data_IF_557290143680
#
_entry.id   IF_557290143680
#
_cell.length_a   1.000
_cell.length_b   1.000
_cell.length_c   1.000
_cell.angle_alpha   90.00
_cell.angle_beta   90.00
_cell.angle_gamma   90.00
#
_symmetry.space_group_name_H-M   'P 1'
#
loop_
_entity.id
_entity.type
_entity.pdbx_description
1 polymer ?
#
# COMPACT_ATOMS: atom_id res chain seq x y z
N UNK A 1 13.89 0.01 13.60
CA UNK A 1 12.98 -0.61 14.69
C UNK A 1 14.56 0.13 15.69
N UNK A 2 15.61 -0.83 15.54
CA UNK A 2 16.64 -0.04 16.84
C UNK A 2 17.08 1.56 16.80
N UNK A 3 16.82 2.05 15.79
CA UNK A 3 17.08 3.42 16.15
C UNK A 3 16.36 4.03 17.05
N UNK A 4 14.97 3.87 16.36
CA UNK A 4 13.38 4.56 17.34
C UNK A 4 13.31 3.47 18.71
N UNK A 5 13.44 2.75 18.99
CA UNK A 5 14.19 2.59 20.23
C UNK A 5 15.00 3.23 21.20
N UNK A 6 16.28 2.98 20.70
CA UNK A 6 17.08 4.08 20.93
C UNK A 6 17.17 5.82 21.17
N UNK A 7 16.37 6.39 20.18
CA UNK A 7 15.60 7.73 20.47
C UNK A 7 14.95 7.96 21.73
N UNK A 8 13.60 6.69 21.66
CA UNK A 8 12.87 6.31 23.14
C UNK A 8 13.72 6.87 24.41
N UNK A 9 14.71 5.58 24.37
CA UNK A 9 15.40 5.17 25.62
C UNK A 9 15.98 6.90 25.92
N UNK A 10 16.92 7.64 24.79
CA UNK A 10 17.63 9.01 25.47
C UNK A 10 16.36 10.10 26.10
N UNK A 11 15.00 10.11 25.34
CA UNK A 11 13.74 10.79 25.79
C UNK A 11 13.36 10.44 26.55
N UNK A 12 13.56 8.93 27.42
CA UNK A 12 13.53 8.74 28.92
C UNK A 12 14.40 9.35 29.65
N UNK A 13 15.95 8.99 29.53
CA UNK A 13 16.88 9.16 30.18
C UNK A 13 17.03 10.90 30.47
N UNK A 14 16.92 11.51 29.60
CA UNK A 14 16.83 13.26 29.57
C UNK A 14 15.35 13.82 29.89
N UNK A 15 14.59 12.70 30.41
CA UNK A 15 13.06 13.06 30.96
C UNK A 15 12.38 14.76 29.76
N UNK A 16 12.38 14.05 28.59
CA UNK A 16 12.23 14.72 28.08
C UNK A 16 10.56 16.18 27.87
N UNK A 17 10.65 16.92 27.82
CA UNK A 17 9.11 17.57 27.98
C UNK A 17 8.44 16.96 26.68
N UNK A 18 8.98 16.53 25.77
CA UNK A 18 8.13 16.12 24.88
C UNK A 18 7.51 15.06 24.97
N UNK A 19 7.76 13.84 25.61
CA UNK A 19 7.21 12.69 26.58
C UNK A 19 6.15 12.86 26.96
N UNK A 20 6.47 14.12 27.91
CA UNK A 20 5.44 14.52 28.90
C UNK A 20 4.26 15.00 28.44
N UNK A 21 4.23 15.83 27.06
CA UNK A 21 3.28 16.36 26.23
C UNK A 21 2.40 15.03 25.39
N UNK A 22 3.46 14.30 24.72
CA UNK A 22 2.48 13.38 24.59
C UNK A 22 1.63 12.66 25.31
N UNK A 23 2.05 12.14 26.82
CA UNK A 23 1.41 11.58 27.43
C UNK A 23 0.20 12.28 27.99
N UNK A 24 0.18 13.96 28.02
CA UNK A 24 -0.97 14.50 28.59
C UNK A 24 -1.75 14.40 27.39
N UNK A 25 -1.43 14.31 26.01
CA UNK A 25 -1.95 13.68 24.96
C UNK A 25 -3.02 12.54 25.21
N UNK A 26 -2.75 11.43 25.83
CA UNK A 26 -2.63 10.33 25.64
C UNK A 26 -2.41 9.07 24.47
N UNK A 27 -1.17 9.74 24.37
CA UNK A 27 -0.88 9.14 23.05
C UNK A 27 0.61 8.16 23.53
N UNK A 28 1.02 7.09 23.03
CA UNK A 28 2.03 6.49 23.22
C UNK A 28 3.07 6.20 21.72
N UNK A 29 4.08 6.44 22.58
CA UNK A 29 4.95 6.57 21.71
C UNK A 29 5.13 5.36 20.52
N UNK A 30 4.72 4.55 21.28
CA UNK A 30 4.61 3.23 20.52
C UNK A 30 3.74 3.01 19.45
N UNK A 31 2.82 3.74 19.10
CA UNK A 31 1.40 3.90 18.31
C UNK A 31 2.21 4.87 17.23
N UNK A 32 3.09 5.66 17.59
CA UNK A 32 4.23 6.12 16.43
C UNK A 32 5.12 5.74 16.01
N UNK A 33 5.35 4.69 16.16
CA UNK A 33 6.37 3.69 15.15
C UNK A 33 5.60 3.53 13.50
N UNK A 34 4.82 2.98 13.75
CA UNK A 34 4.35 2.90 12.05
C UNK A 34 4.61 4.21 11.48
N UNK A 35 4.25 5.38 11.96
CA UNK A 35 4.08 6.87 11.17
C UNK A 35 6.01 7.12 11.48
N UNK A 36 6.53 6.42 12.08
CA UNK A 36 8.08 7.13 11.58
C UNK A 36 8.47 6.31 10.69
N UNK A 37 8.19 4.60 10.75
CA UNK A 37 8.81 3.85 9.55
C UNK A 37 8.29 4.92 8.07
N UNK A 38 7.32 5.24 8.11
CA UNK A 38 6.79 5.94 7.17
C UNK A 38 7.34 7.08 6.63
N UNK A 39 8.13 7.51 7.32
CA UNK A 39 8.59 9.21 7.07
C UNK A 39 9.80 8.39 7.24
N UNK A 40 10.50 7.77 7.63
CA UNK A 40 11.89 7.28 7.48
C UNK A 40 12.15 6.37 5.76
N UNK A 41 10.95 5.79 5.49
CA UNK A 41 10.91 5.05 4.05
C UNK A 41 10.33 6.21 3.19
N UNK A 42 9.88 7.28 3.20
CA UNK A 42 10.01 8.33 2.39
C UNK A 42 10.51 9.71 2.81
N UNK A 43 11.50 10.00 2.66
CA UNK A 43 12.31 11.30 3.31
C UNK A 43 12.01 12.28 2.97
N UNK A 44 11.34 11.84 1.16
CA UNK A 44 11.57 13.41 0.43
C UNK A 44 10.13 14.09 0.40
N UNK A 45 9.33 13.08 1.69
CA UNK A 45 7.34 13.44 1.38
C UNK A 45 7.37 14.44 2.93
N UNK A 46 7.48 15.60 2.99
CA UNK A 46 7.48 16.29 3.77
C UNK A 46 6.19 16.67 4.30
N UNK A 47 6.10 15.52 6.09
CA UNK A 47 4.86 15.63 6.20
C UNK A 47 3.90 17.59 6.61
N UNK A 48 3.34 17.83 6.20
CA UNK A 48 2.45 18.74 6.03
C UNK A 48 1.71 19.18 7.22
N UNK A 49 2.02 19.70 8.58
CA UNK A 49 1.35 19.76 9.50
C UNK A 49 1.01 21.20 10.04
N UNK A 50 0.14 21.34 10.14
CA UNK A 50 -0.59 23.09 10.65
C UNK A 50 -0.72 22.74 12.46
N UNK A 51 -0.89 23.63 12.98
CA UNK A 51 -1.58 23.95 14.59
C UNK A 51 -2.66 24.14 14.66
N UNK A 52 -4.15 23.16 14.64
CA UNK A 52 -4.92 23.13 15.08
C UNK A 52 -5.20 23.73 16.30
N UNK A 53 -6.52 24.37 16.56
CA UNK A 53 -7.07 24.71 17.79
C UNK A 53 -7.14 23.68 18.99
N UNK A 54 -7.38 23.47 20.23
CA UNK A 54 -7.94 22.51 20.71
C UNK A 54 -9.63 22.09 20.50
N UNK A 55 -9.88 21.08 20.38
CA UNK A 55 -11.37 21.69 20.56
C UNK A 55 -12.26 21.48 21.53
N UNK A 56 -13.33 21.69 21.91
CA UNK A 56 -14.10 21.72 23.15
C UNK A 56 -14.60 20.52 23.51
N UNK A 57 -14.24 19.64 24.03
CA UNK A 57 -14.71 18.47 24.17
C UNK A 57 -15.76 18.52 25.65
N UNK A 58 -16.15 19.59 26.14
CA UNK A 58 -17.36 19.86 27.09
C UNK A 58 -18.55 19.73 26.93
N UNK A 59 -18.85 20.22 25.26
CA UNK A 59 -20.19 20.10 24.61
C UNK A 59 -20.53 18.44 24.48
N UNK A 60 -19.26 17.84 23.46
CA UNK A 60 -19.36 16.67 23.37
C UNK A 60 -20.21 15.77 24.15
N UNK A 61 -19.11 15.74 25.38
CA UNK A 61 -19.54 15.15 26.84
C UNK A 61 -20.06 15.75 27.42
N UNK A 62 -21.09 16.25 27.45
CA UNK A 62 -22.06 16.49 28.34
C UNK A 62 -23.67 16.24 27.29
N UNK A 63 -23.16 15.91 26.00
CA UNK A 63 -24.57 15.48 25.28
C UNK A 63 -24.44 13.68 25.44
N UNK A 64 -23.33 12.84 25.58
CA UNK A 64 -22.86 11.56 25.91
C UNK A 64 -23.34 11.36 26.98
N UNK A 65 -23.06 12.18 28.46
CA UNK A 65 -23.52 12.05 29.62
C UNK A 65 -25.10 12.31 29.60
N UNK A 66 -25.81 13.22 28.92
CA UNK A 66 -27.28 13.51 29.04
C UNK A 66 -27.63 12.05 28.02
N UNK A 67 -27.60 11.34 27.02
CA UNK A 67 -27.77 10.47 26.76
C UNK A 67 -27.72 9.27 27.10
N UNK A 68 -26.26 8.86 28.04
CA UNK A 68 -26.37 7.70 28.72
C UNK A 68 -26.89 7.91 30.33
N UNK A 69 -27.38 8.89 30.44
CA UNK A 69 -28.43 9.58 31.84
C UNK A 69 -29.77 8.26 30.95
N UNK A 70 -29.80 9.02 30.58
CA UNK A 70 -31.31 8.19 29.63
C UNK A 70 -31.44 6.87 29.57
N UNK A 71 -30.48 6.64 28.43
CA UNK A 71 -30.40 5.51 28.16
C UNK A 71 -30.18 4.28 29.18
N UNK A 72 -29.28 4.20 30.62
CA UNK A 72 -29.32 3.73 31.47
C UNK A 72 -30.40 2.98 31.69
N UNK A 73 -31.46 3.84 31.81
CA UNK A 73 -32.44 3.33 32.72
C UNK A 73 -33.70 2.39 31.49
N UNK A 74 -32.65 1.82 30.69
CA UNK A 74 -33.33 0.68 29.45
C UNK A 74 -32.41 -0.62 29.80
N UNK A 75 -30.78 -0.34 30.47
CA UNK A 75 -30.06 -0.98 30.56
C UNK A 75 -30.64 -2.24 31.92
N UNK A 76 -30.37 -3.42 31.78
CA UNK A 76 -30.45 -4.44 32.25
C UNK A 76 -29.59 -4.44 33.85
N UNK A 77 -30.02 -4.40 34.76
CA UNK A 77 -29.29 -4.09 36.13
C UNK A 77 -29.05 -5.79 36.64
N UNK A 78 -29.25 -6.71 35.76
CA UNK A 78 -28.48 -8.14 36.08
C UNK A 78 -27.69 -8.09 34.45
N UNK A 79 -26.51 -8.67 34.22
CA UNK A 79 -25.89 -9.03 32.83
C UNK A 79 -26.68 -10.12 32.06
N UNK A 80 -26.92 -9.66 30.98
CA UNK A 80 -27.53 -10.75 29.90
C UNK A 80 -26.55 -11.71 30.09
N UNK A 81 -27.40 -13.22 29.32
CA UNK A 81 -26.33 -14.18 29.11
C UNK A 81 -25.11 -13.96 28.22
N UNK A 82 -25.41 -13.31 27.43
CA UNK A 82 -24.24 -13.10 26.81
C UNK A 82 -23.32 -12.14 26.52
N UNK A 83 -23.67 -11.42 27.43
CA UNK A 83 -22.61 -10.00 27.89
C UNK A 83 -23.23 -8.87 27.74
N UNK A 84 -22.53 -7.64 28.17
CA UNK A 84 -23.41 -6.51 27.01
C UNK A 84 -23.47 -6.77 25.91
N UNK A 85 -24.01 -5.23 25.51
CA UNK A 85 -23.33 -4.82 23.63
C UNK A 85 -23.06 -3.36 23.87
N UNK A 86 -22.19 -3.55 23.17
CA UNK A 86 -20.97 -2.18 22.84
C UNK A 86 -21.85 -0.98 23.59
N UNK A 87 -22.96 -0.73 22.73
CA UNK A 87 -23.28 0.79 23.30
C UNK A 87 -24.11 0.35 24.31
N UNK A 88 -24.13 -0.67 25.26
CA UNK A 88 -24.22 -1.03 26.73
C UNK A 88 -23.18 -1.11 28.03
N UNK A 89 -22.18 -1.34 27.06
CA UNK A 89 -20.58 -0.88 27.56
C UNK A 89 -20.38 0.60 27.48
N UNK A 90 -20.46 1.14 26.83
CA UNK A 90 -20.27 2.32 26.66
C UNK A 90 -20.46 3.22 27.64
N UNK A 91 -22.26 3.39 27.46
CA UNK A 91 -23.11 3.85 28.37
C UNK A 91 -22.88 3.61 29.94
N UNK A 92 -22.36 2.41 30.02
CA UNK A 92 -21.88 1.92 31.65
C UNK A 92 -20.77 2.77 31.93
N UNK A 93 -19.62 2.74 31.18
CA UNK A 93 -18.35 3.64 30.82
C UNK A 93 -18.67 4.87 31.67
N UNK A 94 -19.55 5.50 31.33
CA UNK A 94 -19.92 6.56 31.09
C UNK A 94 -20.58 7.28 33.08
N UNK A 95 -21.30 6.35 33.01
CA UNK A 95 -22.06 6.06 34.19
C UNK A 95 -21.05 5.58 35.58
N UNK A 96 -20.38 5.00 35.44
CA UNK A 96 -19.13 4.37 36.16
C UNK A 96 -17.99 5.41 36.65
N UNK A 97 -17.98 6.05 35.21
CA UNK A 97 -16.80 7.58 35.55
C UNK A 97 -17.32 8.42 35.77
N UNK A 98 -18.67 8.55 36.15
CA UNK A 98 -19.15 10.08 36.40
C UNK A 98 -19.19 9.93 38.37
N UNK A 99 -18.82 8.75 38.29
CA UNK A 99 -18.47 9.02 40.00
C UNK A 99 -16.65 9.19 40.56
N UNK A 100 -16.22 9.85 39.55
CA UNK A 100 -14.76 9.79 39.43
C UNK A 100 -14.27 11.29 38.73
N UNK A 101 -15.04 12.24 39.59
CA UNK A 101 -14.61 13.25 39.13
C UNK A 101 -13.21 14.10 38.33
N UNK A 102 -11.75 13.63 39.39
CA UNK A 102 -10.74 13.67 38.74
C UNK A 102 -10.15 12.82 37.28
N UNK A 103 -11.06 11.89 36.82
CA UNK A 103 -10.77 10.91 35.85
C UNK A 103 -11.51 11.63 34.44
N UNK A 104 -12.76 12.26 34.70
CA UNK A 104 -13.33 12.83 33.55
C UNK A 104 -12.51 14.35 33.51
N UNK A 105 -11.21 14.53 34.12
CA UNK A 105 -10.96 16.68 33.64
C UNK A 105 -9.61 16.11 33.07
N UNK A 106 -9.08 15.14 32.74
CA UNK A 106 -7.99 14.56 31.78
C UNK A 106 -8.74 14.59 30.29
N UNK A 107 -8.36 15.44 29.22
CA UNK A 107 -9.06 15.04 28.13
C UNK A 107 -8.29 14.02 27.01
N UNK A 108 -7.65 13.20 27.15
CA UNK A 108 -7.36 12.17 26.94
C UNK A 108 -8.52 10.82 26.99
N UNK A 109 -9.30 10.97 28.89
CA UNK A 109 -9.97 10.09 29.36
C UNK A 109 -11.31 10.57 28.83
N UNK A 110 -11.73 12.01 27.75
CA UNK A 110 -12.90 12.53 27.24
C UNK A 110 -12.72 11.68 25.96
N UNK A 111 -11.71 11.57 25.24
CA UNK A 111 -11.84 11.12 24.34
C UNK A 111 -11.83 9.86 24.35
N UNK A 112 -11.36 8.66 25.14
CA UNK A 112 -11.51 7.35 25.13
C UNK A 112 -13.57 7.31 25.47
N UNK A 113 -13.83 7.53 25.81
CA UNK A 113 -15.44 7.93 26.14
C UNK A 113 -15.99 8.36 24.55
N UNK A 114 -15.53 9.33 23.71
CA UNK A 114 -16.21 9.55 22.56
C UNK A 114 -15.87 8.34 21.54
N UNK A 115 -14.55 7.60 21.71
CA UNK A 115 -14.04 6.44 20.88
C UNK A 115 -14.88 5.50 21.41
N UNK A 116 -15.48 4.81 22.30
CA UNK A 116 -16.44 4.22 22.66
C UNK A 116 -17.82 3.70 22.13
N UNK A 117 -18.36 5.24 22.58
CA UNK A 117 -19.63 5.58 21.33
C UNK A 117 -19.38 5.28 19.77
N UNK A 118 -18.42 5.65 19.52
CA UNK A 118 -18.21 5.53 18.02
C UNK A 118 -17.81 4.40 16.97
N UNK A 119 -17.77 3.34 18.45
CA UNK A 119 -17.13 2.42 17.53
C UNK A 119 -18.74 1.03 18.00
N UNK A 120 -19.99 1.73 18.63
CA UNK A 120 -21.29 1.22 19.14
C UNK A 120 -22.11 0.82 18.07
N UNK A 121 -22.08 0.53 16.86
CA UNK A 121 -23.06 0.46 15.74
C UNK A 121 -23.54 -0.84 15.68
N UNK A 122 -23.56 -1.43 16.67
CA UNK A 122 -23.92 -2.72 17.05
C UNK A 122 -25.15 -3.00 18.11
N UNK A 123 -26.10 -2.64 18.13
CA UNK A 123 -26.65 -3.01 19.15
C UNK A 123 -28.13 -4.13 19.10
N UNK A 124 -28.00 -5.02 20.30
CA UNK A 124 -28.82 -6.15 19.84
C UNK A 124 -29.98 -6.10 20.79
N UNK A 125 -31.06 -5.67 19.87
CA UNK A 125 -32.38 -5.69 20.80
C UNK A 125 -32.80 -6.60 21.61
N UNK A 126 -32.60 -7.62 21.94
CA UNK A 126 -33.06 -8.84 23.02
C UNK A 126 -32.25 -8.55 23.88
N UNK A 127 -31.26 -7.96 24.52
CA UNK A 127 -30.14 -7.55 25.27
C UNK A 127 -30.75 -6.45 26.42
N UNK A 128 -31.65 -5.73 25.91
CA UNK A 128 -32.33 -4.24 26.68
C UNK A 128 -33.51 -4.15 27.19
N UNK A 129 -34.11 -3.85 28.36
CA UNK A 129 -35.51 -4.03 28.45
C UNK A 129 -36.79 -3.59 28.11
N UNK A 130 -36.53 -2.59 26.78
CA UNK A 130 -37.63 -2.39 25.66
C UNK A 130 -36.56 -2.26 24.64
N UNK A 131 -37.43 -3.43 23.72
CA UNK A 131 -36.30 -3.57 22.16
C UNK A 131 -36.66 -2.80 21.18
N UNK A 132 -37.55 -1.35 21.81
CA UNK A 132 -38.38 -0.55 20.59
C UNK A 132 -37.62 0.73 21.16
N UNK A 133 -36.78 0.66 22.18
CA UNK A 133 -36.05 1.85 22.59
C UNK A 133 -34.77 2.00 21.93
N UNK A 134 -34.37 0.32 22.07
CA UNK A 134 -32.76 -0.56 21.95
C UNK A 134 -33.18 0.03 20.60
N UNK A 135 -34.20 -0.03 19.45
CA UNK A 135 -33.89 -0.20 18.06
C UNK A 135 -34.09 1.41 17.61
N UNK A 136 -34.82 2.36 18.55
CA UNK A 136 -34.88 3.51 18.45
C UNK A 136 -33.31 4.16 18.53
N UNK A 137 -32.05 3.60 19.89
CA UNK A 137 -31.16 4.40 19.91
C UNK A 137 -30.30 3.86 18.85
N UNK A 138 -30.14 2.66 18.27
CA UNK A 138 -29.78 2.05 16.77
C UNK A 138 -29.97 2.86 16.09
N UNK A 139 -30.82 3.43 15.37
CA UNK A 139 -31.20 3.71 13.86
C UNK A 139 -31.70 5.04 13.75
N UNK A 140 -31.88 5.83 15.23
CA UNK A 140 -31.42 7.25 15.02
C UNK A 140 -30.57 7.93 15.85
N UNK A 141 -30.84 7.69 17.36
CA UNK A 141 -30.20 8.73 18.37
C UNK A 141 -28.33 8.28 18.35
N UNK A 142 -28.51 7.42 18.13
CA UNK A 142 -26.77 6.87 18.43
C UNK A 142 -25.97 7.58 17.08
N UNK A 143 -27.02 6.95 15.96
CA UNK A 143 -26.20 7.46 14.55
C UNK A 143 -26.27 9.01 14.54
N UNK A 144 -27.09 10.28 14.75
CA UNK A 144 -27.08 11.40 14.74
C UNK A 144 -26.04 11.77 15.76
N UNK A 145 -25.94 11.42 17.14
CA UNK A 145 -24.87 11.95 18.16
C UNK A 145 -23.63 11.01 17.40
N UNK A 146 -23.34 10.40 16.60
CA UNK A 146 -22.35 10.22 16.30
C UNK A 146 -21.87 11.01 15.16
N UNK A 147 -22.64 11.57 14.15
CA UNK A 147 -22.31 11.98 12.84
C UNK A 147 -22.31 13.70 13.26
N UNK A 148 -23.28 14.33 14.35
CA UNK A 148 -23.21 15.18 14.54
C UNK A 148 -22.13 15.65 15.39
N UNK A 149 -21.72 15.23 16.49
CA UNK A 149 -21.07 15.28 17.56
C UNK A 149 -19.91 14.80 17.27
N UNK A 150 -19.37 13.15 17.65
CA UNK A 150 -18.85 12.12 18.16
C UNK A 150 -17.61 12.34 17.28
N UNK A 151 -18.00 12.02 15.87
CA UNK A 151 -17.14 12.21 14.81
C UNK A 151 -16.27 13.30 14.34
N UNK A 152 -17.09 14.35 14.62
CA UNK A 152 -16.40 15.67 14.08
C UNK A 152 -15.33 15.68 15.56
N UNK A 153 -16.07 16.10 16.71
CA UNK A 153 -14.77 16.07 17.68
C UNK A 153 -14.21 15.35 17.69
N UNK A 154 -13.88 13.78 17.88
CA UNK A 154 -12.84 12.73 17.30
C UNK A 154 -11.28 13.62 16.47
N UNK A 155 -12.25 13.75 15.15
CA UNK A 155 -11.39 14.41 14.01
C UNK A 155 -10.65 15.46 14.68
N UNK A 156 -11.74 16.81 14.95
CA UNK A 156 -10.88 18.17 15.22
C UNK A 156 -10.08 17.76 16.27
N UNK A 157 -9.73 16.51 17.39
CA UNK A 157 -9.29 16.15 18.41
C UNK A 157 -7.65 15.32 17.56
N UNK A 158 -8.31 14.53 16.52
CA UNK A 158 -6.97 14.05 16.04
C UNK A 158 -5.93 15.11 15.19
N UNK A 159 -6.65 15.79 14.38
CA UNK A 159 -6.12 17.18 13.79
C UNK A 159 -5.20 18.21 14.83
N UNK A 160 -5.94 18.48 15.92
CA UNK A 160 -5.44 18.82 17.19
C UNK A 160 -3.51 18.20 17.45
N UNK A 161 -4.22 16.95 17.73
CA UNK A 161 -3.06 16.33 18.03
C UNK A 161 -1.97 15.95 16.74
N UNK A 162 -1.99 15.88 15.45
CA UNK A 162 -1.02 15.27 14.30
C UNK A 162 0.31 16.53 14.81
N UNK A 163 -0.36 17.69 14.54
CA UNK A 163 1.04 18.82 14.64
C UNK A 163 1.89 17.91 15.40
N UNK A 164 1.23 18.09 16.95
CA UNK A 164 2.44 17.76 18.16
C UNK A 164 2.69 16.14 17.70
N UNK A 165 2.39 15.43 17.27
CA UNK A 165 2.66 13.64 16.98
C UNK A 165 3.85 13.81 15.55
N UNK A 166 4.18 14.96 14.50
CA UNK A 166 4.64 15.02 14.06
C UNK A 166 6.21 15.88 14.34
N UNK A 167 5.57 17.19 15.40
CA UNK A 167 6.56 17.52 15.60
C UNK A 167 7.50 16.59 16.68
N UNK A 168 6.72 15.06 17.38
CA UNK A 168 7.92 14.53 17.78
C UNK A 168 8.69 13.70 17.20
N UNK A 169 8.10 13.12 16.44
CA UNK A 169 8.68 12.08 15.09
C UNK A 169 9.88 12.47 14.77
N UNK A 170 9.54 13.66 13.96
CA UNK A 170 10.89 14.68 13.22
C UNK A 170 12.13 14.60 13.81
N UNK A 171 12.60 14.46 14.76
CA UNK A 171 13.62 14.58 15.29
C UNK A 171 13.98 13.16 15.16
N UNK A 172 13.36 11.97 15.40
CA UNK A 172 12.98 11.03 15.89
C UNK A 172 14.27 10.25 14.56
N UNK A 173 13.17 10.87 13.18
CA UNK A 173 14.00 10.67 12.05
C UNK A 173 14.78 11.35 11.33
N UNK A 174 15.50 12.35 12.24
CA UNK A 174 16.51 12.87 11.42
C UNK A 174 17.94 12.05 12.75
N UNK A 175 17.60 11.99 13.79
CA UNK A 175 18.38 10.64 14.82
C UNK A 175 18.82 9.89 13.44
N UNK A 176 18.10 8.95 13.07
CA UNK A 176 18.03 7.82 12.57
C UNK A 176 18.97 8.10 10.82
N UNK A 177 18.97 9.24 10.15
CA UNK A 177 19.43 10.21 9.63
C UNK A 177 21.16 9.87 10.11
N UNK A 178 21.51 11.10 10.79
CA UNK A 178 22.54 10.73 11.84
C UNK A 178 23.20 9.39 11.59
N UNK A 179 22.26 8.27 12.45
CA UNK A 179 23.46 6.92 12.66
C UNK A 179 23.20 6.46 11.47
N UNK A 180 23.11 6.69 10.85
CA UNK A 180 23.07 6.24 9.33
C UNK A 180 24.82 6.48 8.62
N UNK A 181 24.22 8.33 8.88
CA UNK A 181 25.45 8.66 8.09
C UNK A 181 26.65 8.39 9.14
N UNK A 182 26.77 7.84 10.45
CA UNK A 182 28.18 7.62 10.93
C UNK A 182 28.66 6.32 10.67
N UNK A 183 27.65 5.17 10.18
CA UNK A 183 28.44 4.50 9.15
C UNK A 183 28.39 4.05 8.19
N UNK A 184 28.03 5.31 7.86
CA UNK A 184 29.00 5.70 5.95
C UNK A 184 27.79 4.35 5.36
N UNK A 185 26.44 4.60 5.45
CA UNK A 185 25.78 3.53 4.89
C UNK A 185 24.71 4.45 4.19
N UNK A 186 24.53 4.14 2.88
CA UNK A 186 23.60 4.42 1.72
C UNK A 186 22.74 3.72 1.57
N UNK A 187 21.15 3.58 1.81
CA UNK A 187 20.29 3.06 0.99
C UNK A 187 19.71 3.06 -0.24
N UNK A 188 18.94 2.64 -1.20
CA UNK A 188 18.58 3.19 -2.57
C UNK A 188 17.93 4.19 -2.53
N UNK A 189 17.20 5.13 -1.58
CA UNK A 189 16.52 6.22 -1.11
C UNK A 189 17.34 7.28 -1.26
N UNK A 190 18.29 7.07 -0.64
CA UNK A 190 19.77 7.70 -0.10
C UNK A 190 20.29 8.14 -1.51
N UNK A 191 20.67 7.34 -2.56
CA UNK A 191 21.32 7.24 -4.04
C UNK A 191 20.14 8.16 -4.55
N UNK A 192 19.33 7.82 -4.57
CA UNK A 192 18.68 8.81 -5.57
C UNK A 192 18.63 10.37 -4.78
N UNK A 193 18.13 10.42 -3.60
CA UNK A 193 18.36 11.55 -3.11
C UNK A 193 19.58 12.33 -2.95
N UNK A 194 20.44 12.06 -2.68
CA UNK A 194 21.94 12.43 -2.91
C UNK A 194 22.26 13.02 -4.72
N UNK A 195 21.81 11.61 -5.23
CA UNK A 195 21.86 12.30 -6.94
C UNK A 195 21.33 12.97 -7.06
N UNK A 196 19.67 13.48 -7.20
CA UNK A 196 19.22 14.42 -6.85
C UNK A 196 20.10 15.65 -6.61
N UNK A 197 20.24 16.12 -5.43
CA UNK A 197 20.90 17.35 -4.42
C UNK A 197 22.22 17.22 -5.44
N UNK A 198 23.21 16.74 -5.90
CA UNK A 198 24.29 16.86 -6.80
C UNK A 198 23.74 17.75 -7.79
N UNK A 199 22.96 16.85 -8.65
CA UNK A 199 22.30 17.87 -10.14
C UNK A 199 21.71 18.93 -9.98
N UNK A 200 21.13 19.04 -8.90
CA UNK A 200 20.22 19.76 -8.60
C UNK A 200 21.20 21.68 -8.08
N UNK A 201 21.70 21.45 -7.12
CA UNK A 201 22.72 22.36 -6.34
C UNK A 201 23.97 22.42 -6.58
N UNK A 202 24.93 21.78 -8.30
CA UNK A 202 26.06 21.91 -7.95
C UNK A 202 26.23 21.81 -9.77
N UNK A 203 25.97 22.64 -10.58
CA UNK A 203 26.09 23.04 -11.69
C UNK A 203 27.18 22.50 -12.77
N UNK A 204 28.30 22.73 -11.96
CA UNK A 204 29.25 21.89 -12.84
C UNK A 204 29.76 20.27 -12.82
N UNK A 205 28.44 19.42 -11.24
CA UNK A 205 28.62 18.11 -11.73
C UNK A 205 27.19 17.60 -12.79
N UNK A 206 26.09 18.68 -12.92
CA UNK A 206 25.27 18.70 -13.59
C UNK A 206 26.07 18.36 -15.29
N UNK A 207 27.09 19.62 -15.66
CA UNK A 207 27.27 20.14 -16.57
C UNK A 207 28.18 18.63 -17.25
N UNK A 208 28.83 18.22 -16.49
CA UNK A 208 29.43 16.90 -16.85
C UNK A 208 29.33 16.34 -16.96
N UNK A 209 27.89 15.57 -16.58
CA UNK A 209 26.98 14.61 -16.64
C UNK A 209 26.50 15.20 -18.47
N UNK A 210 25.77 15.94 -18.05
CA UNK A 210 25.19 16.20 -19.14
C UNK A 210 25.64 16.47 -20.45
N UNK A 211 27.34 16.32 -20.19
CA UNK A 211 28.05 16.55 -21.54
C UNK A 211 28.81 15.36 -21.97
N UNK A 212 28.45 14.12 -20.98
CA UNK A 212 28.93 12.24 -20.90
C UNK A 212 27.68 12.03 -21.37
N UNK A 213 26.25 12.34 -20.97
CA UNK A 213 25.04 11.32 -21.73
C UNK A 213 24.77 12.98 -22.38
N UNK A 214 24.58 12.08 -23.58
CA UNK A 214 24.32 12.83 -24.99
C UNK A 214 22.50 13.12 -24.79
N UNK A 215 22.24 12.33 -24.78
CA UNK A 215 20.89 11.88 -24.90
C UNK A 215 20.40 10.68 -24.30
N UNK A 216 19.20 10.93 -23.36
CA UNK A 216 18.41 9.88 -21.99
C UNK A 216 17.52 9.21 -22.66
N UNK A 217 17.29 7.60 -22.90
CA UNK A 217 16.33 7.22 -23.42
C UNK A 217 15.80 6.59 -22.07
N UNK A 218 14.43 6.67 -21.42
CA UNK A 218 13.54 6.34 -20.46
C UNK A 218 12.74 5.62 -20.95
N UNK A 219 12.74 4.22 -19.90
CA UNK A 219 11.37 3.24 -20.49
C UNK A 219 11.01 3.20 -19.38
N UNK A 220 9.76 2.45 -19.43
CA UNK A 220 8.57 2.39 -18.18
C UNK A 220 8.23 3.38 -18.10
N UNK A 221 8.60 4.70 -18.25
CA UNK A 221 7.93 6.20 -17.55
C UNK A 221 7.13 5.52 -16.59
N UNK A 222 5.81 4.77 -16.62
CA UNK A 222 4.63 5.45 -15.78
C UNK A 222 5.09 4.88 -14.57
N UNK A 223 6.35 4.04 -14.22
CA UNK A 223 6.81 3.48 -12.99
C UNK A 223 7.83 4.49 -12.46
N UNK A 224 7.88 5.49 -13.09
CA UNK A 224 9.11 6.69 -12.51
C UNK A 224 8.22 7.44 -10.89
N UNK A 225 9.46 7.39 -10.46
CA UNK A 225 8.91 8.59 -9.08
C UNK A 225 9.23 9.69 -9.50
N UNK A 226 8.60 10.91 -8.73
CA UNK A 226 9.14 12.32 -8.91
C UNK A 226 10.22 13.20 -8.86
N UNK A 227 11.30 12.41 -7.87
CA UNK A 227 12.53 12.57 -8.10
C UNK A 227 13.59 12.00 -8.64
N UNK A 228 12.95 10.47 -9.65
CA UNK A 228 13.73 10.13 -10.81
C UNK A 228 13.31 11.47 -12.09
N UNK A 229 12.00 11.79 -11.88
CA UNK A 229 11.56 12.90 -12.85
C UNK A 229 12.42 13.97 -13.00
N UNK A 230 12.54 14.54 -11.69
CA UNK A 230 13.50 15.95 -11.59
C UNK A 230 14.94 15.21 -12.10
N UNK A 231 15.71 14.34 -11.56
CA UNK A 231 16.67 14.09 -12.16
C UNK A 231 17.01 14.13 -14.04
N UNK A 232 16.02 13.37 -14.15
CA UNK A 232 16.05 13.17 -15.73
C UNK A 232 16.24 14.64 -16.53
N UNK A 233 15.25 15.63 -15.87
CA UNK A 233 14.92 16.89 -16.53
C UNK A 233 16.35 17.77 -16.00
N UNK A 234 17.02 17.48 -14.84
CA UNK A 234 18.65 18.29 -14.33
C UNK A 234 19.03 17.80 -16.13
N UNK A 235 19.53 16.62 -16.12
CA UNK A 235 20.28 16.01 -17.09
C UNK A 235 19.67 16.26 -19.02
N UNK A 236 18.75 16.13 -18.87
CA UNK A 236 17.96 16.76 -20.29
C UNK A 236 18.53 18.17 -20.57
N UNK A 237 18.29 18.84 -19.36
CA UNK A 237 18.25 20.93 -19.21
C UNK A 237 19.07 21.53 -19.66
N UNK A 238 18.90 22.58 -20.47
CA UNK A 238 19.58 23.51 -20.87
C UNK A 238 20.44 24.59 -20.11
N UNK A 239 19.37 25.08 -19.15
CA UNK A 239 20.00 25.29 -18.14
C UNK A 239 20.46 24.89 -16.92
N UNK A 240 21.95 25.32 -16.50
CA UNK A 240 22.29 24.23 -15.50
C UNK A 240 22.30 25.09 -14.16
N UNK A 241 22.12 25.79 -14.20
CA UNK A 241 21.76 26.61 -13.02
C UNK A 241 20.43 27.08 -12.26
N UNK A 242 19.64 26.50 -12.98
CA UNK A 242 17.79 26.46 -12.73
C UNK A 242 17.76 25.59 -11.63
N UNK A 243 16.93 25.55 -10.77
CA UNK A 243 16.85 24.53 -9.62
C UNK A 243 15.52 23.72 -9.18
N UNK A 244 14.62 24.51 -10.24
CA UNK A 244 13.04 24.21 -10.43
C UNK A 244 12.98 23.30 -11.82
N UNK A 245 12.91 21.91 -12.18
CA UNK A 245 12.95 20.98 -12.93
C UNK A 245 11.62 21.42 -13.98
N UNK A 246 10.43 21.97 -12.99
CA UNK A 246 9.69 22.29 -14.26
C UNK A 246 9.51 23.27 -15.07
N UNK A 247 10.39 24.23 -14.71
CA UNK A 247 11.10 24.74 -15.74
C UNK A 247 12.35 24.94 -16.33
N UNK A 248 12.88 23.75 -16.66
CA UNK A 248 13.54 23.41 -17.17
C UNK A 248 12.97 22.81 -18.70
N UNK A 249 13.77 23.43 -19.87
CA UNK A 249 13.80 23.18 -20.97
C UNK A 249 15.05 22.33 -21.38
N UNK A 250 14.56 20.80 -21.61
CA UNK A 250 15.34 19.77 -22.42
C UNK A 250 16.36 20.05 -23.35
N UNK A 251 17.59 20.08 -23.50
CA UNK A 251 18.55 20.36 -25.37
C UNK A 251 17.89 19.50 -26.13
N UNK A 252 17.20 19.79 -27.15
CA UNK A 252 16.96 19.36 -28.39
C UNK A 252 17.86 18.42 -28.67
N UNK A 253 16.69 17.29 -28.98
CA UNK A 253 17.39 15.59 -29.12
C UNK A 253 18.03 14.93 -27.91
N UNK A 254 17.86 15.05 -26.74
CA UNK A 254 18.54 14.72 -25.62
C UNK A 254 17.40 14.17 -24.62
N UNK A 255 16.40 13.92 -25.01
CA UNK A 255 15.58 13.48 -24.29
C UNK A 255 14.14 12.28 -24.66
N UNK A 256 14.03 11.42 -24.75
CA UNK A 256 13.70 10.49 -25.13
C UNK A 256 12.62 9.37 -24.12
N UNK A 257 11.43 9.65 -23.88
CA UNK A 257 10.68 8.84 -22.99
C UNK A 257 9.30 8.15 -23.50
N UNK A 258 9.37 6.71 -22.41
CA UNK A 258 8.43 5.40 -23.43
C UNK A 258 7.94 5.27 -22.12
N UNK A 259 6.36 5.32 -22.06
CA UNK A 259 5.47 4.64 -20.91
C UNK A 259 4.11 4.53 -21.16
N UNK A 260 3.64 3.84 -20.71
CA UNK A 260 2.23 3.51 -20.95
C UNK A 260 1.44 3.80 -19.24
N UNK A 261 0.77 4.42 -19.55
CA UNK A 261 -0.28 5.03 -18.14
C UNK A 261 -1.15 3.69 -17.51
N UNK A 262 -1.66 2.78 -18.75
CA UNK A 262 -2.49 2.09 -18.47
C UNK A 262 -1.89 0.89 -17.64
N UNK A 263 -0.30 1.00 -18.12
CA UNK A 263 0.88 -0.27 -17.25
C UNK A 263 0.86 0.27 -15.31
N UNK A 264 0.55 1.38 -15.17
CA UNK A 264 0.75 2.01 -14.10
C UNK A 264 0.78 0.95 -12.78
N UNK A 265 1.45 -0.05 -12.27
CA UNK A 265 0.90 -1.07 -11.05
C UNK A 265 1.64 -0.73 -10.27
N UNK A 266 3.02 0.11 -9.56
CA UNK A 266 3.75 0.06 -9.08
C UNK A 266 3.32 1.77 -7.95
N UNK A 267 2.21 2.15 -7.95
CA UNK A 267 1.59 2.74 -7.33
C UNK A 267 2.13 3.05 -5.50
N UNK A 268 2.14 1.61 -4.87
CA UNK A 268 3.30 1.17 -4.04
C UNK A 268 4.61 2.29 -3.33
N UNK A 269 5.07 2.39 -4.50
CA UNK A 269 6.48 2.86 -5.02
C UNK A 269 6.48 4.00 -5.63
N UNK A 270 5.13 4.78 -5.08
CA UNK A 270 4.91 6.25 -5.94
C UNK A 270 4.92 6.14 -7.22
N UNK A 271 5.03 5.77 -7.99
CA UNK A 271 4.96 5.88 -9.36
C UNK A 271 3.36 6.96 -10.01
N UNK A 272 3.62 7.84 -10.44
CA UNK A 272 2.21 8.41 -10.27
C UNK A 272 2.38 9.64 -11.45
N UNK A 273 0.97 8.82 -12.04
CA UNK A 273 0.46 8.97 -13.40
C UNK A 273 -0.03 10.89 -13.24
N UNK A 274 0.25 11.47 -12.38
CA UNK A 274 0.31 13.09 -12.71
C UNK A 274 1.28 13.31 -12.57
N UNK A 275 2.29 12.76 -12.34
CA UNK A 275 3.97 13.21 -12.97
C UNK A 275 4.14 12.74 -14.21
N UNK A 276 3.22 11.33 -14.58
CA UNK A 276 3.70 10.82 -15.87
C UNK A 276 3.39 12.39 -16.99
N UNK A 277 1.29 12.49 -16.60
CA UNK A 277 0.80 14.08 -17.40
C UNK A 277 1.20 15.20 -17.30
N UNK A 278 2.48 15.31 -15.99
CA UNK A 278 2.92 16.36 -15.91
C UNK A 278 4.34 16.56 -17.14
N UNK A 279 4.82 15.70 -17.09
CA UNK A 279 5.98 15.49 -17.96
C UNK A 279 5.70 15.97 -19.61
N UNK A 280 4.83 14.91 -20.07
CA UNK A 280 4.14 14.79 -21.33
C UNK A 280 3.55 16.32 -21.51
N UNK A 281 2.97 17.24 -20.54
CA UNK A 281 3.13 18.43 -20.76
C UNK A 281 4.01 19.26 -20.89
N UNK A 282 5.42 18.95 -20.31
CA UNK A 282 6.42 20.05 -20.27
C UNK A 282 7.57 19.46 -21.32
N UNK A 283 7.43 18.41 -21.98
CA UNK A 283 7.50 17.64 -23.21
C UNK A 283 7.08 18.58 -24.33
N UNK A 284 5.78 18.69 -24.61
CA UNK A 284 5.16 19.31 -25.82
C UNK A 284 5.47 20.82 -25.63
N UNK A 285 5.35 21.44 -24.16
CA UNK A 285 5.21 23.14 -24.45
C UNK A 285 6.82 23.18 -24.79
N UNK A 286 7.96 22.18 -24.13
CA UNK A 286 9.37 22.56 -24.89
C UNK A 286 9.64 22.28 -26.19
N UNK A 287 8.40 21.90 -26.96
CA UNK A 287 8.02 21.52 -28.66
C UNK A 287 8.85 20.43 -29.06
N UNK A 288 8.66 19.43 -28.20
CA UNK A 288 9.12 17.92 -28.40
C UNK A 288 7.69 17.58 -28.52
N UNK A 289 7.70 15.75 -28.97
CA UNK A 289 6.66 15.72 -29.96
C UNK A 289 6.33 14.60 -29.42
N UNK A 290 5.03 14.39 -28.98
CA UNK A 290 4.31 13.06 -28.33
C UNK A 290 3.30 12.17 -29.05
N UNK A 291 4.26 10.96 -29.08
CA UNK A 291 3.53 10.02 -29.91
C UNK A 291 2.59 9.12 -29.48
N UNK A 292 2.02 8.59 -30.05
CA UNK A 292 1.24 7.51 -29.53
C UNK A 292 0.61 6.23 -30.40
N UNK A 293 1.40 4.90 -29.98
CA UNK A 293 1.42 3.77 -30.25
C UNK A 293 0.10 2.80 -29.79
N UNK A 294 -0.67 2.21 -31.09
CA UNK A 294 -1.88 2.09 -30.69
C UNK A 294 -1.75 0.61 -31.13
N UNK A 295 -0.90 0.56 -32.25
CA UNK A 295 -0.55 -1.43 -32.86
C UNK A 295 0.04 -1.96 -32.09
N UNK A 296 -0.86 -2.99 -31.61
CA UNK A 296 -0.17 -4.05 -31.24
C UNK A 296 0.11 -5.25 -31.67
N UNK A 297 1.73 -5.51 -31.76
CA UNK A 297 2.14 -6.64 -32.30
C UNK A 297 2.51 -7.87 -31.52
N UNK A 298 1.83 -7.95 -30.00
CA UNK A 298 2.12 -9.13 -29.45
C UNK A 298 0.84 -9.79 -28.91
N UNK A 299 -0.25 -9.72 -29.18
CA UNK A 299 -1.59 -10.69 -29.06
C UNK A 299 -2.51 -10.79 -30.26
N UNK A 300 -2.85 -11.93 -30.39
CA UNK A 300 -4.04 -12.00 -31.51
C UNK A 300 -5.26 -11.40 -31.39
N UNK A 301 -5.47 -11.12 -32.34
CA UNK A 301 -6.90 -10.21 -32.65
C UNK A 301 -8.21 -10.69 -31.83
N UNK A 302 -8.17 -11.77 -31.35
CA UNK A 302 -9.14 -12.66 -30.27
C UNK A 302 -8.94 -11.68 -28.67
N UNK A 303 -7.59 -11.54 -28.34
CA UNK A 303 -7.25 -11.32 -27.31
C UNK A 303 -8.04 -9.73 -27.35
N UNK A 304 -7.55 -8.73 -28.24
CA UNK A 304 -7.51 -7.21 -27.79
C UNK A 304 -9.81 -7.21 -28.16
N UNK A 305 -10.03 -8.22 -29.29
CA UNK A 305 -11.36 -7.44 -29.37
C UNK A 305 -12.41 -8.57 -27.56
N UNK A 306 -11.93 -9.20 -27.21
CA UNK A 306 -12.46 -9.53 -26.09
C UNK A 306 -12.39 -8.87 -24.86
N UNK A 307 -11.06 -8.22 -24.97
CA UNK A 307 -10.77 -6.91 -23.74
C UNK A 307 -10.80 -5.81 -23.89
N UNK A 308 -10.85 -5.15 -24.99
CA UNK A 308 -11.40 -4.11 -24.91
C UNK A 308 -12.22 -3.27 -24.36
N UNK A 309 -13.57 -3.61 -24.66
CA UNK A 309 -14.98 -3.26 -24.28
C UNK A 309 -14.31 -3.56 -22.74
N UNK A 310 -14.57 -4.35 -22.48
CA UNK A 310 -14.54 -4.62 -20.70
C UNK A 310 -13.82 -3.53 -20.25
N UNK A 311 -12.55 -3.23 -21.14
CA UNK A 311 -11.35 -2.50 -20.09
C UNK A 311 -11.96 -0.74 -20.46
N UNK A 312 -12.66 -0.83 -20.97
CA UNK A 312 -13.72 0.28 -22.14
C UNK A 312 -14.65 1.21 -20.93
N UNK A 313 -15.30 0.15 -20.52
CA UNK A 313 -16.23 0.05 -19.22
C UNK A 313 -15.78 0.46 -17.73
N UNK A 314 -14.71 -0.22 -17.47
CA UNK A 314 -13.67 -0.28 -16.53
C UNK A 314 -13.49 1.52 -16.21
N UNK A 315 -12.29 1.52 -17.68
CA UNK A 315 -12.26 2.87 -17.20
C UNK A 315 -12.92 4.08 -17.50
N UNK A 316 -13.80 3.94 -17.75
CA UNK A 316 -14.74 5.11 -17.99
C UNK A 316 -15.50 5.51 -16.78
N UNK A 317 -15.31 4.84 -15.59
CA UNK A 317 -16.09 4.81 -14.21
C UNK A 317 -15.06 5.92 -13.15
N UNK A 318 -13.99 6.48 -13.93
CA UNK A 318 -12.71 6.90 -13.53
C UNK A 318 -12.19 8.47 -13.92
N UNK A 319 -12.91 8.77 -14.49
CA UNK A 319 -12.45 10.70 -14.74
C UNK A 319 -11.68 11.06 -13.58
N UNK A 320 -10.21 11.74 -13.70
CA UNK A 320 -9.51 12.06 -12.88
C UNK A 320 -8.49 12.24 -13.18
N UNK A 321 -7.56 13.19 -12.23
CA UNK A 321 -5.98 13.71 -12.72
C UNK A 321 -5.18 12.51 -12.20
N UNK A 322 -5.79 11.56 -11.64
CA UNK A 322 -5.00 10.76 -11.17
C UNK A 322 -5.05 9.11 -11.84
N UNK A 323 -6.17 9.10 -12.78
CA UNK A 323 -6.40 7.47 -13.49
C UNK A 323 -5.86 7.81 -15.04
N UNK A 324 -5.32 6.48 -15.68
CA UNK A 324 -4.88 6.59 -16.79
C UNK A 324 -6.09 6.56 -18.09
N UNK A 325 -5.86 7.26 -18.99
CA UNK A 325 -7.12 7.47 -20.07
C UNK A 325 -6.91 5.95 -20.85
N UNK A 326 -7.91 5.28 -20.72
CA UNK A 326 -7.65 4.61 -21.67
C UNK A 326 -7.79 4.39 -22.95
N UNK A 327 -6.46 4.07 -23.57
CA UNK A 327 -6.43 3.70 -24.85
C UNK A 327 -6.51 2.32 -25.69
N UNK A 328 -6.96 1.76 -26.77
CA UNK A 328 -7.77 0.23 -27.27
C UNK A 328 -6.17 -0.10 -27.35
N UNK A 329 -6.41 -1.28 -27.92
CA UNK A 329 -4.95 -1.88 -28.07
C UNK A 329 -5.63 -2.64 -29.40
N UNK A 330 -4.68 -1.83 -30.54
CA UNK A 330 -4.85 -2.03 -31.91
C UNK A 330 -4.50 -3.78 -32.54
N UNK A 331 -4.40 -5.02 -31.69
CA UNK A 331 -4.25 -6.00 -32.62
C UNK A 331 -3.79 -6.03 -33.93
N UNK A 332 -3.09 -6.81 -34.58
CA UNK A 332 -2.56 -6.96 -35.76
C UNK A 332 -2.51 -7.75 -36.48
N UNK A 333 -2.07 -9.21 -35.29
CA UNK A 333 -1.67 -10.10 -35.65
C UNK A 333 -3.62 -11.25 -35.74
N UNK A 334 -3.85 -11.54 -37.09
CA UNK A 334 -4.95 -12.75 -37.03
C UNK A 334 -4.69 -13.77 -36.45
N UNK A 335 -6.50 -14.21 -35.95
CA UNK A 335 -6.13 -15.94 -35.69
C UNK A 335 -6.30 -16.94 -36.51
N UNK A 336 -5.67 -17.85 -36.25
CA UNK A 336 -6.11 -19.04 -37.01
C UNK A 336 -6.66 -20.53 -36.66
N UNK A 337 -7.42 -20.75 -37.11
CA UNK A 337 -8.64 -21.53 -36.68
C UNK A 337 -8.51 -23.09 -36.07
N UNK A 338 -7.29 -22.90 -36.78
CA UNK A 338 -6.36 -24.74 -36.83
C UNK A 338 -5.48 -24.16 -35.30
N UNK A 339 -5.39 -23.08 -34.93
CA UNK A 339 -4.23 -22.85 -33.76
C UNK A 339 -5.21 -22.27 -32.42
N UNK A 340 -4.35 -22.80 -30.93
CA UNK A 340 -5.54 -22.55 -30.08
C UNK A 340 -5.36 -20.86 -30.14
N UNK A 341 -6.61 -20.24 -29.70
CA UNK A 341 -6.51 -18.59 -29.40
C UNK A 341 -7.62 -18.11 -28.85
N UNK A 342 -7.88 -17.19 -28.55
CA UNK A 342 -8.81 -16.40 -27.82
C UNK A 342 -8.71 -16.28 -25.62
N UNK A 343 -9.77 -15.89 -25.10
CA UNK A 343 -9.84 -15.86 -23.99
C UNK A 343 -10.61 -16.70 -23.29
N UNK A 344 -10.29 -17.46 -22.55
CA UNK A 344 -11.33 -18.68 -21.95
C UNK A 344 -11.23 -18.38 -20.43
N UNK A 345 -12.48 -18.70 -19.80
CA UNK A 345 -12.70 -18.52 -18.51
C UNK A 345 -13.30 -20.15 -17.90
N UNK A 346 -11.54 -20.56 -16.70
CA UNK A 346 -12.30 -21.20 -16.18
C UNK A 346 -13.64 -21.14 -14.51
N UNK A 347 -14.35 -21.70 -14.61
CA UNK A 347 -15.59 -21.23 -13.32
C UNK A 347 -14.90 -22.39 -12.33
N UNK A 348 -14.77 -22.10 -11.22
CA UNK A 348 -14.16 -22.78 -10.12
C UNK A 348 -15.71 -22.64 -8.93
N UNK A 349 -16.29 -23.70 -8.06
CA UNK A 349 -17.34 -23.95 -7.29
C UNK A 349 -16.43 -22.91 -5.81
N UNK A 350 -16.74 -22.03 -5.05
CA UNK A 350 -17.07 -21.93 -3.79
C UNK A 350 -16.99 -22.84 -2.88
N UNK A 351 -15.82 -23.39 -1.79
CA UNK A 351 -16.01 -24.29 -0.97
C UNK A 351 -15.88 -22.99 0.38
N UNK A 352 -16.83 -23.70 1.46
CA UNK A 352 -16.21 -23.23 3.11
C UNK A 352 -14.88 -22.96 3.39
N UNK A 353 -13.86 -23.49 2.78
CA UNK A 353 -12.25 -23.32 3.08
C UNK A 353 -11.69 -22.81 2.14
N UNK A 354 -10.95 -21.76 2.11
CA UNK A 354 -10.40 -20.63 0.97
C UNK A 354 -9.67 -21.57 0.13
N UNK A 355 -9.14 -22.65 1.31
CA UNK A 355 -7.57 -23.31 0.52
C UNK A 355 -7.71 -24.39 -0.62
N UNK A 356 -8.93 -25.08 -0.15
CA UNK A 356 -9.62 -26.12 -1.18
C UNK A 356 -10.14 -25.84 -2.69
N UNK A 357 -11.07 -24.11 -2.42
CA UNK A 357 -11.39 -23.61 -4.01
C UNK A 357 -9.80 -23.18 -4.25
N UNK A 358 -9.16 -22.80 -3.54
CA UNK A 358 -7.49 -22.65 -4.48
C UNK A 358 -7.02 -23.71 -5.01
N UNK A 359 -7.22 -25.00 -3.85
CA UNK A 359 -6.33 -26.07 -4.76
C UNK A 359 -7.34 -26.71 -5.96
N UNK A 360 -8.68 -26.40 -5.94
CA UNK A 360 -9.48 -26.60 -7.25
C UNK A 360 -9.71 -25.88 -8.25
N UNK A 361 -9.21 -24.83 -7.97
CA UNK A 361 -8.55 -24.15 -9.20
C UNK A 361 -6.98 -24.73 -9.59
N UNK A 362 -6.02 -24.89 -8.68
CA UNK A 362 -5.15 -24.74 -9.39
C UNK A 362 -4.81 -26.24 -9.85
N UNK A 363 -5.75 -27.52 -10.01
CA UNK A 363 -6.28 -28.39 -10.12
C UNK A 363 -6.67 -27.94 -11.79
N UNK A 364 -7.58 -27.47 -11.79
CA UNK A 364 -8.37 -27.33 -13.40
C UNK A 364 -7.39 -26.33 -13.73
N UNK A 365 -6.35 -25.76 -13.41
CA UNK A 365 -5.34 -25.68 -14.37
C UNK A 365 -4.53 -26.21 -14.84
N UNK A 366 -3.65 -27.24 -13.82
CA UNK A 366 -2.73 -28.14 -14.05
C UNK A 366 -3.34 -29.19 -15.32
N UNK A 367 -4.90 -29.51 -15.10
CA UNK A 367 -5.52 -30.37 -16.39
C UNK A 367 -5.60 -30.03 -17.72
N UNK A 368 -5.91 -28.62 -17.54
CA UNK A 368 -5.76 -27.57 -18.65
C UNK A 368 -4.76 -27.95 -19.60
N UNK A 369 -3.60 -27.71 -18.65
CA UNK A 369 -2.52 -27.68 -18.87
C UNK A 369 -1.59 -28.71 -19.89
N UNK A 370 -2.09 -30.19 -19.15
CA UNK A 370 -1.62 -31.57 -18.84
C UNK A 370 -2.29 -32.17 -20.35
N UNK A 371 -4.03 -31.48 -20.87
CA UNK A 371 -4.80 -31.72 -22.01
C UNK A 371 -3.74 -31.18 -23.20
N UNK A 372 -4.19 -30.24 -22.84
CA UNK A 372 -3.26 -29.21 -24.25
C UNK A 372 -1.71 -29.82 -24.33
N UNK A 373 -0.76 -30.22 -23.70
CA UNK A 373 0.30 -30.85 -23.76
C UNK A 373 0.08 -32.65 -24.35
N UNK A 374 -0.39 -33.09 -23.87
CA UNK A 374 -0.85 -34.76 -24.13
C UNK A 374 -1.49 -34.62 -25.59
N UNK A 375 -2.34 -33.48 -26.16
CA UNK A 375 -3.41 -33.62 -27.13
C UNK A 375 -2.43 -32.73 -28.31
N UNK A 376 -1.17 -32.36 -27.79
CA UNK A 376 -0.15 -31.68 -29.02
C UNK A 376 -1.55 -30.62 -29.95
N UNK A 377 -1.69 -29.36 -29.02
CA UNK A 377 -1.96 -28.32 -29.43
C UNK A 377 -1.25 -27.56 -30.01
N UNK A 378 -1.42 -26.66 -31.19
CA UNK A 378 -0.72 -25.96 -32.15
C UNK A 378 -1.03 -24.34 -31.76
N UNK A 379 -0.14 -23.80 -31.78
CA UNK A 379 -0.11 -22.30 -31.40
C UNK A 379 0.52 -21.49 -32.55
N UNK A 380 -0.23 -20.30 -32.87
CA UNK A 380 0.49 -19.16 -33.88
C UNK A 380 1.69 -19.11 -33.22
N UNK A 381 2.61 -18.63 -34.38
CA UNK A 381 4.11 -18.53 -33.89
C UNK A 381 4.56 -17.06 -35.55
N UNK A 382 5.38 -16.50 -34.61
CA UNK A 382 5.83 -15.65 -36.02
C UNK A 382 7.08 -16.24 -36.62
N UNK A 383 7.41 -15.97 -37.52
CA UNK A 383 9.07 -16.18 -38.93
C UNK A 383 9.94 -16.40 -37.79
N UNK A 384 9.82 -14.98 -36.84
CA UNK A 384 10.87 -15.10 -36.39
C UNK A 384 11.99 -15.98 -34.79
N UNK A 385 10.33 -16.15 -34.12
CA UNK A 385 10.07 -17.59 -33.17
C UNK A 385 10.18 -18.93 -34.09
N UNK A 386 9.80 -19.21 -35.23
CA UNK A 386 10.14 -20.64 -35.77
C UNK A 386 11.70 -20.26 -36.21
N UNK A 387 12.56 -19.51 -36.62
CA UNK A 387 13.70 -19.41 -37.21
C UNK A 387 14.67 -19.37 -36.01
N UNK A 388 14.17 -19.27 -34.64
CA UNK A 388 14.35 -19.04 -33.51
C UNK A 388 14.37 -20.87 -32.91
N UNK A 389 14.09 -21.40 -33.36
CA UNK A 389 13.56 -22.78 -33.24
C UNK A 389 12.25 -23.24 -32.38
N UNK A 390 11.10 -22.07 -32.56
CA UNK A 390 9.87 -22.30 -31.54
C UNK A 390 9.41 -23.68 -32.19
N UNK A 391 8.97 -24.14 -31.22
CA UNK A 391 8.25 -25.51 -31.58
C UNK A 391 6.48 -24.64 -32.01
N UNK A 392 5.84 -25.26 -32.82
CA UNK A 392 4.40 -25.25 -33.25
C UNK A 392 3.45 -25.80 -32.84
N UNK A 393 3.72 -26.88 -32.48
CA UNK A 393 3.14 -27.54 -30.69
C UNK A 393 3.46 -26.86 -29.50
N UNK A 394 2.33 -26.59 -28.67
CA UNK A 394 2.45 -26.45 -27.12
C UNK A 394 3.58 -26.89 -26.47
N UNK A 395 4.05 -26.28 -25.60
CA UNK A 395 5.29 -26.76 -24.89
C UNK A 395 5.00 -26.45 -23.16
N UNK A 396 5.57 -26.84 -22.07
CA UNK A 396 5.22 -26.24 -20.91
C UNK A 396 5.79 -25.01 -20.55
N UNK A 397 7.01 -24.32 -21.94
CA UNK A 397 7.82 -23.14 -21.76
C UNK A 397 6.59 -22.03 -22.31
N UNK A 398 5.68 -22.44 -22.88
CA UNK A 398 4.11 -21.86 -23.40
C UNK A 398 2.94 -21.38 -22.68
N UNK A 399 3.61 -21.75 -20.85
CA UNK A 399 2.50 -21.64 -19.89
C UNK A 399 2.91 -20.58 -18.71
N UNK A 400 2.46 -19.70 -18.55
CA UNK A 400 2.29 -18.77 -17.19
C UNK A 400 1.27 -18.31 -16.61
N UNK A 401 1.20 -18.82 -15.33
CA UNK A 401 0.47 -18.75 -14.30
C UNK A 401 0.94 -17.44 -13.44
N UNK A 402 -0.23 -16.34 -13.78
CA UNK A 402 -0.04 -15.01 -13.10
C UNK A 402 -0.99 -15.04 -11.30
N UNK A 403 -0.63 -14.71 -10.31
CA UNK A 403 -1.08 -14.64 -9.20
C UNK A 403 -0.91 -13.17 -8.78
N UNK A 404 -2.19 -12.41 -8.08
CA UNK A 404 -1.46 -11.19 -7.39
C UNK A 404 -1.47 -11.29 -6.62
N UNK A 405 -1.04 -12.42 -5.33
CA UNK A 405 -0.56 -12.38 -4.19
C UNK A 405 0.15 -13.47 -4.17
N UNK A 406 1.35 -13.30 -3.31
CA UNK A 406 2.65 -14.65 -3.35
C UNK A 406 1.92 -15.77 -1.80
N UNK A 407 1.12 -15.22 -1.05
CA UNK A 407 0.81 -16.75 -0.30
C UNK A 407 0.34 -18.11 -0.21
N UNK A 408 -0.28 -18.45 -1.48
CA UNK A 408 -0.61 -19.43 -1.82
C UNK A 408 -0.33 -20.27 -2.98
N UNK A 409 1.02 -19.71 -3.39
CA UNK A 409 1.86 -20.05 -4.30
C UNK A 409 2.45 -21.33 -4.37
N UNK A 410 2.33 -21.90 -2.92
CA UNK A 410 2.91 -22.89 -2.47
C UNK A 410 1.62 -24.21 -3.09
N UNK A 411 0.27 -23.67 -2.82
CA UNK A 411 -0.34 -24.88 -3.40
C UNK A 411 -0.48 -25.43 -4.80
N UNK A 412 0.01 -24.06 -5.75
CA UNK A 412 -0.36 -24.25 -7.02
C UNK A 412 0.99 -25.00 -7.54
N UNK A 413 2.42 -24.87 -7.11
CA UNK A 413 3.57 -25.43 -7.16
C UNK A 413 3.08 -26.92 -6.78
N UNK A 414 2.79 -27.31 -5.74
CA UNK A 414 2.28 -28.85 -5.04
C UNK A 414 1.55 -29.35 -6.07
N UNK A 415 0.60 -28.51 -6.64
CA UNK A 415 -0.27 -29.21 -7.83
C UNK A 415 0.28 -29.66 -8.63
N UNK A 416 1.37 -28.93 -9.53
CA UNK A 416 1.20 -28.52 -10.67
C UNK A 416 3.01 -29.97 -10.24
N UNK A 417 3.54 -30.13 -9.31
CA UNK A 417 4.06 -31.51 -8.76
C UNK A 417 3.67 -32.28 -8.77
N UNK A 418 2.20 -32.41 -7.86
CA UNK A 418 1.61 -33.74 -8.38
C UNK A 418 0.92 -34.32 -9.50
N UNK A 419 0.89 -32.99 -11.02
CA UNK A 419 0.55 -34.03 -12.19
C UNK A 419 1.88 -33.67 -12.66
N UNK A 420 2.80 -33.75 -12.74
CA UNK A 420 4.48 -33.79 -13.11
C UNK A 420 4.34 -32.84 -14.00
N UNK A 421 3.91 -31.86 -13.83
CA UNK A 421 4.19 -30.28 -14.41
C UNK A 421 5.45 -29.68 -14.41
N UNK A 422 6.51 -29.81 -15.13
CA UNK A 422 7.23 -28.57 -14.65
C UNK A 422 7.31 -27.37 -14.62
N UNK A 423 8.17 -26.69 -13.88
CA UNK A 423 7.49 -24.88 -13.08
C UNK A 423 8.57 -24.70 -12.31
N UNK A 424 8.82 -23.50 -13.14
CA UNK A 424 9.90 -22.12 -12.18
C UNK A 424 8.59 -21.16 -11.70
N UNK A 425 9.27 -21.08 -10.46
CA UNK A 425 8.61 -20.10 -9.10
C UNK A 425 9.50 -18.76 -8.92
N UNK A 426 9.16 -17.57 -9.53
CA UNK A 426 9.62 -16.40 -9.51
C UNK A 426 9.20 -15.62 -8.37
N UNK A 427 9.84 -14.91 -7.54
CA UNK A 427 10.09 -14.29 -6.21
C UNK A 427 9.59 -14.85 -5.43
N UNK A 428 9.81 -16.21 -4.93
CA UNK A 428 9.51 -17.11 -3.80
C UNK A 428 10.95 -17.20 -2.65
N UNK A 429 11.04 -16.37 -2.08
CA UNK A 429 12.30 -16.53 -1.04
C UNK A 429 11.96 -17.79 -0.02
N UNK A 430 11.79 -18.58 -0.70
CA UNK A 430 11.55 -20.23 0.25
C UNK A 430 12.54 -20.73 1.27
N UNK A 431 13.76 -19.51 1.27
CA UNK A 431 14.96 -20.22 1.91
C UNK A 431 14.15 -20.37 3.33
N UNK A 432 13.71 -19.04 4.00
CA UNK A 432 13.32 -19.32 5.68
C UNK A 432 11.99 -19.98 5.54
N UNK A 433 11.68 -20.91 5.24
CA UNK A 433 10.31 -21.69 4.93
C UNK A 433 10.97 -22.96 4.48
N UNK A 434 12.08 -23.29 3.98
CA UNK A 434 12.59 -24.50 3.50
C UNK A 434 12.80 -25.04 5.27
N UNK A 435 12.60 -25.96 5.83
CA UNK A 435 12.45 -27.07 6.77
C UNK A 435 14.37 -27.08 7.12
N UNK A 436 15.09 -27.55 5.94
CA UNK A 436 16.36 -27.90 5.84
C UNK A 436 16.92 -26.55 6.77
N UNK A 437 16.89 -25.33 6.12
CA UNK A 437 17.19 -24.35 6.61
C UNK A 437 17.19 -23.37 7.86
N UNK A 438 15.92 -24.08 8.23
CA UNK A 438 14.99 -23.48 9.46
C UNK A 438 16.26 -24.50 10.70
N UNK A 439 16.00 -25.60 10.28
CA UNK A 439 17.06 -26.48 11.09
C UNK A 439 18.52 -26.32 11.24
N UNK A 440 19.17 -25.79 10.39
CA UNK A 440 20.41 -25.05 10.01
C UNK A 440 20.86 -24.00 10.73
N UNK A 441 19.60 -22.99 10.57
CA UNK A 441 19.38 -21.72 11.91
C UNK A 441 19.56 -22.45 12.75
N UNK A 442 18.89 -22.89 13.63
CA UNK A 442 18.69 -23.59 14.87
C UNK A 442 20.37 -23.93 15.40
N UNK A 443 21.16 -24.92 14.43
CA UNK A 443 22.35 -24.98 14.76
C UNK A 443 23.62 -24.01 15.00
N UNK A 444 23.23 -23.18 13.41
CA UNK A 444 24.31 -21.47 13.91
C UNK A 444 23.74 -21.17 15.35
N UNK A 445 22.73 -20.97 15.59
CA UNK A 445 22.19 -20.51 17.23
C UNK A 445 22.76 -21.14 18.47
N UNK A 446 22.01 -22.31 18.39
CA UNK A 446 23.30 -23.33 19.31
C UNK A 446 24.53 -22.80 19.14
N UNK A 447 25.77 -23.20 18.16
CA UNK A 447 26.75 -23.02 18.15
C UNK A 447 27.32 -21.73 19.11
N UNK A 448 26.30 -20.36 18.69
CA UNK A 448 26.55 -18.92 19.73
C UNK A 448 26.57 -19.20 21.16
N UNK A 449 25.50 -19.96 21.17
CA UNK A 449 24.98 -19.59 22.73
C UNK A 449 24.81 -21.46 22.95
N UNK A 450 26.00 -22.05 23.19
CA UNK A 450 25.63 -23.69 23.47
C UNK A 450 24.96 -24.00 24.94
N UNK A 451 24.67 -23.07 25.49
CA UNK A 451 24.12 -23.23 27.20
C UNK A 451 22.52 -22.97 27.00
N UNK A 452 22.30 -22.75 25.68
CA UNK A 452 20.35 -22.64 25.01
C UNK A 452 19.80 -23.67 25.41
N UNK A 453 19.88 -24.59 26.66
CA UNK A 453 19.34 -26.15 27.03
C UNK A 453 18.01 -26.10 26.12
N UNK A 454 16.80 -24.80 25.76
CA UNK A 454 16.14 -25.22 24.32
C UNK A 454 16.28 -25.61 22.95
N UNK A 455 17.91 -25.12 22.55
CA UNK A 455 18.05 -25.31 21.27
C UNK A 455 18.81 -26.25 21.02
N UNK A 456 19.36 -26.98 22.16
CA UNK A 456 19.85 -28.63 22.19
C UNK A 456 18.37 -29.55 21.99
N UNK A 457 17.28 -29.20 22.55
CA UNK A 457 16.32 -30.56 22.41
C UNK A 457 15.11 -30.34 21.47
N UNK A 458 15.66 -29.04 20.48
CA UNK A 458 14.56 -28.73 19.36
C UNK A 458 15.06 -29.00 17.92
#
# INVERSE_FOLDING_TARGET
>A
EEAWERYLLNLKIEESPSLIHLEELGIKPSELADCYKTICTYPEVKPFFQASPKPNLKEAIKEIISFSDEASQYIPDEEPKMGYDKLQEAVLSVKRMKGFYDYIKEDYNKIKLLENFSKSEKVTLNRWISKEKAKEYRDSIILELQEKVINPTLQQWREYCYASTIKFVLPAVEYYHELRQKVSMLNFQDLLLKTFCLLRNYPEVRQYFQQKYKCLLVDEFQDTDPIQAEIIFYLAGQDVYEKNWQKLIPRPGSLFVVGDPQQSIYRFRRADIAIYNLVKALIEKSGGEVLKLQANFRSLHSIGSYLNPIFEELFSSGQGKFQAVYSPMQTIWKDNPQCLSGVKQLIVSKESNKNNTIRQDAQSIARVIRDMIDKEFKLVRTEEEIKAGASTSVTYKDFMILLRYRSRMDIYARTLTEHGIPFTVSGYASLNESYQIKELLKLFRLMRDIENQVLIVA
#
